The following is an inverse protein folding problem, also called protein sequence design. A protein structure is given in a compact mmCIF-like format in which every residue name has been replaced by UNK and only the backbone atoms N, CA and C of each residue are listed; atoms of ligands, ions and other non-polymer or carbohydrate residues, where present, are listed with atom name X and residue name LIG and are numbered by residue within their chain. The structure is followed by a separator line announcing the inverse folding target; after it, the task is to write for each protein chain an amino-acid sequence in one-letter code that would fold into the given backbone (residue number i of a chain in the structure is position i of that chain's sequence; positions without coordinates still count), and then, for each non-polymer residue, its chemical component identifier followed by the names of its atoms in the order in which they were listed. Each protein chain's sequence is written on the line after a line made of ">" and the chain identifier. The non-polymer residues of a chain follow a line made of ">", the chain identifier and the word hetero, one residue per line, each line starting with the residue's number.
data_IF_506361501715
#
_entry.id   IF_506361501715
#
_cell.length_a   1.000
_cell.length_b   1.000
_cell.length_c   1.000
_cell.angle_alpha   90.00
_cell.angle_beta   90.00
_cell.angle_gamma   90.00
#
_symmetry.space_group_name_H-M   'P 1'
#
loop_
_entity.id
_entity.type
_entity.pdbx_description
1 polymer ?
#
# COMPACT_ATOMS: atom_id res chain seq x y z
N UNK A 1 -11.30 -27.64 3.30
CA UNK A 1 -10.44 -26.26 2.75
C UNK A 1 -11.07 -25.68 3.24
N UNK A 2 -10.57 -24.53 3.85
CA UNK A 2 -11.58 -23.06 4.53
C UNK A 2 -11.19 -22.36 3.18
N UNK A 3 -12.64 -22.05 2.49
CA UNK A 3 -12.97 -21.08 1.76
C UNK A 3 -12.40 -19.38 1.81
N UNK A 4 -11.38 -19.13 0.84
CA UNK A 4 -10.14 -17.94 1.23
C UNK A 4 -11.54 -16.75 1.35
N UNK A 5 -11.65 -15.96 2.25
CA UNK A 5 -13.34 -15.21 2.45
C UNK A 5 -12.51 -13.60 2.00
N UNK A 6 -11.07 -13.59 1.44
CA UNK A 6 -10.85 -12.76 1.25
C UNK A 6 -11.50 -11.47 0.43
N UNK A 7 -12.05 -10.28 0.71
CA UNK A 7 -12.89 -9.67 -0.31
C UNK A 7 -12.14 -9.04 -1.81
N UNK A 8 -12.72 -9.43 -3.04
CA UNK A 8 -11.93 -8.99 -4.05
C UNK A 8 -12.20 -7.86 -4.15
N UNK A 9 -10.70 -7.30 -4.94
CA UNK A 9 -10.84 -5.49 -4.98
C UNK A 9 -11.55 -4.92 -5.44
N UNK A 10 -13.05 -5.48 -6.57
CA UNK A 10 -13.92 -5.11 -7.13
C UNK A 10 -13.62 -4.89 -8.48
N UNK A 11 -14.70 -5.18 -9.22
CA UNK A 11 -14.54 -4.79 -10.59
C UNK A 11 -14.56 -2.92 -11.09
N UNK A 12 -14.98 -1.88 -9.70
CA UNK A 12 -14.40 -0.72 -10.58
C UNK A 12 -13.22 -0.86 -10.66
N UNK A 13 -12.52 -0.66 -9.83
CA UNK A 13 -10.80 -0.89 -9.24
C UNK A 13 -10.08 -1.47 -10.36
N UNK A 14 -10.84 -2.47 -10.79
CA UNK A 14 -10.36 -3.59 -11.89
C UNK A 14 -10.37 -2.78 -13.27
N UNK A 15 -11.26 -2.18 -13.75
CA UNK A 15 -11.63 -1.21 -14.89
C UNK A 15 -11.00 -0.08 -14.97
N UNK A 16 -10.64 0.91 -14.07
CA UNK A 16 -10.00 1.60 -13.81
C UNK A 16 -8.41 1.91 -13.80
N UNK A 17 -8.00 0.04 -13.47
CA UNK A 17 -6.49 -0.88 -13.65
C UNK A 17 -6.31 -0.89 -15.18
N UNK A 18 -7.38 -1.42 -15.44
CA UNK A 18 -7.28 -1.56 -17.10
C UNK A 18 -7.31 -0.56 -17.60
N UNK A 19 -7.96 0.39 -17.59
CA UNK A 19 -7.84 1.59 -18.32
C UNK A 19 -6.35 2.49 -18.53
N UNK A 20 -6.41 2.29 -17.34
CA UNK A 20 -4.34 3.06 -16.89
C UNK A 20 -3.60 2.33 -17.93
N UNK A 21 -3.75 0.88 -18.25
CA UNK A 21 -2.73 -0.35 -18.86
C UNK A 21 -2.66 0.66 -20.57
N UNK A 22 -4.14 0.35 -20.04
CA UNK A 22 -4.45 1.00 -21.97
C UNK A 22 -4.28 1.80 -22.49
N UNK A 23 -4.44 3.38 -21.57
CA UNK A 23 -3.52 4.38 -21.65
C UNK A 23 -2.42 4.25 -22.23
N UNK A 24 -1.39 3.95 -21.16
CA UNK A 24 0.26 3.68 -21.65
C UNK A 24 0.47 2.85 -23.10
N UNK A 25 -0.02 1.47 -23.14
CA UNK A 25 0.11 0.82 -24.10
C UNK A 25 -0.44 1.71 -25.47
N UNK A 26 -1.69 2.56 -25.50
CA UNK A 26 -2.05 3.43 -26.45
C UNK A 26 -1.12 4.31 -27.05
N UNK A 27 -0.37 4.84 -26.02
CA UNK A 27 0.37 6.21 -25.91
C UNK A 27 1.85 5.57 -26.53
N UNK A 28 2.08 3.98 -26.33
CA UNK A 28 3.17 3.59 -26.61
C UNK A 28 3.05 3.00 -28.04
N UNK A 29 2.29 2.65 -28.10
CA UNK A 29 1.96 2.25 -29.77
C UNK A 29 1.66 3.43 -30.91
N UNK A 30 1.39 4.74 -30.06
CA UNK A 30 1.15 5.53 -30.88
C UNK A 30 2.14 6.57 -31.49
N UNK A 31 3.43 6.52 -30.89
CA UNK A 31 4.39 6.98 -30.56
C UNK A 31 5.32 6.58 -31.67
N UNK A 32 5.26 5.09 -31.53
CA UNK A 32 5.72 4.35 -32.80
C UNK A 32 5.43 4.78 -33.76
N UNK A 33 3.76 4.16 -34.17
CA UNK A 33 3.63 4.70 -35.49
C UNK A 33 3.62 5.76 -35.86
N UNK A 34 3.59 6.85 -34.96
CA UNK A 34 4.42 8.18 -35.70
C UNK A 34 6.01 8.16 -35.97
N UNK A 35 6.87 7.54 -35.84
CA UNK A 35 7.94 7.69 -35.96
C UNK A 35 7.91 6.75 -37.37
N UNK A 36 7.11 6.38 -37.76
CA UNK A 36 7.40 5.21 -38.86
C UNK A 36 6.37 5.51 -40.04
N UNK A 37 5.38 6.03 -39.90
CA UNK A 37 4.16 6.48 -40.70
C UNK A 37 3.84 7.74 -40.04
N UNK A 38 4.29 9.18 -40.26
CA UNK A 38 4.19 10.59 -39.76
C UNK A 38 2.47 10.60 -40.33
N UNK A 39 2.01 10.47 -41.70
CA UNK A 39 0.74 10.74 -42.31
C UNK A 39 -0.34 9.87 -41.82
N UNK A 40 -0.16 9.37 -40.74
CA UNK A 40 -1.36 8.18 -39.66
C UNK A 40 -1.88 8.60 -38.59
N UNK A 41 -2.22 10.25 -38.78
CA UNK A 41 -2.47 10.91 -37.54
C UNK A 41 -4.00 10.56 -37.11
N UNK A 42 -5.16 9.83 -38.10
CA UNK A 42 -6.69 9.18 -37.41
C UNK A 42 -6.16 8.24 -37.11
N UNK A 43 -4.99 7.05 -37.30
CA UNK A 43 -4.71 6.14 -36.85
C UNK A 43 -4.31 5.88 -35.41
N UNK A 44 -3.69 7.15 -35.19
CA UNK A 44 -2.90 7.43 -33.56
C UNK A 44 -4.34 8.10 -32.61
N UNK A 45 -5.22 8.90 -32.74
CA UNK A 45 -6.19 8.82 -32.55
C UNK A 45 -6.61 8.16 -31.95
N UNK A 46 -7.13 7.04 -32.82
CA UNK A 46 -7.78 5.70 -32.84
C UNK A 46 -6.85 4.84 -31.60
N UNK A 47 -6.15 4.65 -31.73
CA UNK A 47 -4.92 3.62 -30.69
C UNK A 47 -5.23 4.52 -29.40
N UNK A 48 -4.82 5.74 -29.17
CA UNK A 48 -4.82 6.08 -28.08
C UNK A 48 -6.57 6.30 -27.31
N UNK A 49 -7.35 5.78 -28.34
CA UNK A 49 -8.75 6.00 -27.42
C UNK A 49 -9.29 4.56 -27.63
N UNK A 50 -9.25 4.12 -28.68
CA UNK A 50 -9.67 2.41 -28.05
C UNK A 50 -9.11 1.62 -27.08
N UNK A 51 -7.67 1.61 -27.26
CA UNK A 51 -6.52 1.08 -26.22
C UNK A 51 -6.92 0.77 -24.57
N UNK A 52 -6.89 2.30 -24.25
CA UNK A 52 -8.00 2.27 -22.53
C UNK A 52 -9.49 1.41 -22.53
N UNK A 53 -10.06 1.61 -23.48
CA UNK A 53 -11.32 1.22 -23.39
C UNK A 53 -11.19 -0.45 -23.65
N UNK A 54 -10.35 -0.99 -24.55
CA UNK A 54 -10.67 -2.50 -24.91
C UNK A 54 -9.83 -3.01 -23.79
N UNK A 55 -8.54 -2.53 -23.07
CA UNK A 55 -7.89 -3.14 -21.96
C UNK A 55 -8.76 -3.10 -20.91
N UNK A 56 -9.48 -2.32 -20.62
CA UNK A 56 -10.46 -1.81 -19.48
C UNK A 56 -11.55 -2.90 -19.11
N UNK A 57 -12.16 -3.23 -20.65
CA UNK A 57 -13.06 -3.94 -20.67
C UNK A 57 -12.63 -5.46 -20.59
N UNK A 58 -11.86 -5.95 -21.38
CA UNK A 58 -10.90 -7.24 -21.43
C UNK A 58 -10.25 -7.45 -19.75
N UNK A 59 -9.07 -6.60 -19.63
CA UNK A 59 -8.61 -6.52 -18.52
C UNK A 59 -9.25 -6.08 -17.04
N UNK A 60 -10.06 -5.42 -17.02
CA UNK A 60 -10.53 -4.71 -15.43
C UNK A 60 -11.09 -6.33 -15.39
N UNK A 61 -12.02 -6.91 -15.41
CA UNK A 61 -12.87 -8.04 -14.85
C UNK A 61 -11.41 -8.98 -14.39
N UNK A 62 -10.83 -9.41 -14.84
CA UNK A 62 -9.74 -10.29 -14.63
C UNK A 62 -8.88 -9.23 -13.51
N UNK A 63 -8.76 -8.23 -13.28
CA UNK A 63 -7.64 -7.30 -12.47
C UNK A 63 -8.44 -7.55 -11.42
N UNK A 64 -9.96 -6.84 -11.28
CA UNK A 64 -10.83 -6.80 -10.73
C UNK A 64 -11.25 -8.18 -9.86
N UNK A 65 -10.91 -9.51 -10.27
CA UNK A 65 -11.62 -10.58 -9.60
C UNK A 65 -10.12 -10.92 -8.68
N UNK A 66 -9.17 -10.19 -8.91
CA UNK A 66 -7.87 -10.62 -8.05
C UNK A 66 -8.65 -10.27 -6.32
N UNK A 67 -8.10 -10.96 -5.35
CA UNK A 67 -8.42 -10.83 -3.86
C UNK A 67 -7.70 -9.90 -3.36
N UNK A 68 -8.03 -9.15 -2.61
CA UNK A 68 -7.76 -8.07 -1.71
C UNK A 68 -6.87 -8.17 -1.12
N UNK A 69 -5.98 -7.49 -0.22
CA UNK A 69 -5.21 -8.24 0.65
C UNK A 69 -6.00 -8.04 2.07
N UNK A 70 -5.28 -9.28 2.66
CA UNK A 70 -6.70 -9.40 3.48
C UNK A 70 -5.96 -8.43 5.04
N UNK A 71 -7.59 -7.62 5.08
CA UNK A 71 -7.44 -7.02 6.34
C UNK A 71 -8.46 -7.64 6.95
N UNK A 72 -8.72 -7.75 8.00
CA UNK A 72 -9.19 -7.95 9.10
C UNK A 72 -10.42 -7.17 9.27
N UNK A 73 -11.55 -7.78 9.23
CA UNK A 73 -12.92 -6.99 9.42
C UNK A 73 -13.51 -6.44 10.78
N UNK A 74 -12.96 -7.37 11.53
CA UNK A 74 -12.42 -6.65 13.04
C UNK A 74 -11.96 -5.32 12.92
N UNK A 75 -12.90 -4.62 14.11
CA UNK A 75 -12.78 -2.95 14.04
C UNK A 75 -11.15 -3.01 14.94
N UNK A 76 -9.85 -2.88 14.24
CA UNK A 76 -8.70 -2.41 15.36
C UNK A 76 -8.59 -1.67 16.59
N UNK A 77 -9.65 -0.72 16.11
CA UNK A 77 -9.41 -0.22 17.27
C UNK A 77 -10.29 -0.57 18.76
N UNK A 78 -10.90 -1.54 18.60
CA UNK A 78 -11.52 -2.58 19.86
C UNK A 78 -10.35 -3.05 20.49
N UNK A 79 -9.79 -4.08 19.72
CA UNK A 79 -9.08 -4.81 19.89
C UNK A 79 -7.58 -4.19 20.62
N UNK A 80 -7.33 -3.19 20.60
CA UNK A 80 -6.33 -1.53 20.66
C UNK A 80 -6.85 -1.55 22.13
N UNK A 81 -8.59 -1.35 22.33
CA UNK A 81 -8.40 -0.81 23.48
C UNK A 81 -8.26 -1.69 24.61
N UNK A 82 -8.91 -2.97 24.58
CA UNK A 82 -8.88 -4.02 24.81
C UNK A 82 -7.33 -3.95 25.64
N UNK A 83 -6.34 -3.90 24.28
CA UNK A 83 -4.79 -4.00 24.66
C UNK A 83 -4.15 -3.57 25.68
N UNK A 84 -5.07 -1.65 25.47
CA UNK A 84 -3.83 -0.44 26.01
C UNK A 84 -4.80 -0.02 27.20
N UNK A 85 -5.96 -0.65 27.91
CA UNK A 85 -6.68 -0.40 28.89
C UNK A 85 -5.57 -0.75 29.62
N UNK A 86 -4.97 -1.31 30.49
CA UNK A 86 -3.89 -1.28 30.95
C UNK A 86 -2.89 -0.05 31.50
N UNK A 87 -2.65 0.26 30.52
CA UNK A 87 -1.78 1.23 29.81
C UNK A 87 -2.21 2.85 30.57
N UNK A 88 -3.49 2.73 30.56
CA UNK A 88 -4.60 4.42 30.30
C UNK A 88 -4.69 4.68 31.69
N UNK A 89 -4.39 3.45 32.84
CA UNK A 89 -4.26 3.43 34.02
C UNK A 89 -3.13 3.67 35.01
N UNK A 90 -3.68 4.99 35.69
CA UNK A 90 -1.91 5.85 36.62
C UNK A 90 -1.06 6.35 35.28
N UNK A 91 -1.35 6.74 34.25
CA UNK A 91 -0.43 7.85 33.57
C UNK A 91 -0.88 9.03 33.90
N UNK A 92 -1.62 9.60 34.87
CA UNK A 92 -1.79 10.75 34.82
C UNK A 92 -2.76 11.72 34.08
N UNK A 93 -2.32 13.07 33.33
CA UNK A 93 -3.21 13.93 32.29
C UNK A 93 -3.21 12.69 30.92
N UNK A 94 -2.32 12.36 31.13
CA UNK A 94 -1.59 11.31 29.88
C UNK A 94 -3.01 10.27 29.52
N UNK A 95 -3.81 9.94 28.65
CA UNK A 95 -4.13 8.81 28.46
C UNK A 95 -4.02 8.45 26.48
N UNK A 96 -3.20 6.92 26.64
CA UNK A 96 -3.23 6.35 25.52
C UNK A 96 -4.34 6.51 24.57
N UNK A 97 -5.46 5.92 25.15
CA UNK A 97 -7.04 5.42 24.20
C UNK A 97 -7.52 7.05 24.14
N UNK A 98 -6.92 8.35 24.03
CA UNK A 98 -7.56 9.25 23.45
C UNK A 98 -6.42 9.85 22.84
N UNK A 99 -5.36 8.97 22.29
CA UNK A 99 -4.21 9.56 21.09
C UNK A 99 -4.00 7.74 20.15
N UNK A 100 -4.84 7.23 19.69
CA UNK A 100 -5.32 5.89 19.20
C UNK A 100 -6.43 6.67 18.37
N UNK A 101 -6.38 6.53 17.26
CA UNK A 101 -6.95 7.11 16.17
C UNK A 101 -6.96 6.22 14.50
N UNK A 102 -7.90 5.82 14.35
CA UNK A 102 -8.08 5.12 12.71
C UNK A 102 -8.34 6.10 11.49
N UNK A 103 -7.25 5.69 10.91
CA UNK A 103 -7.55 6.85 9.82
C UNK A 103 -7.99 5.57 8.29
N UNK A 104 -9.28 5.28 8.70
CA UNK A 104 -9.53 4.41 7.93
C UNK A 104 -8.94 2.66 7.86
N UNK A 105 -7.76 2.71 6.80
CA UNK A 105 -7.15 1.26 7.06
C UNK A 105 -5.61 1.11 8.44
N UNK A 106 -5.54 1.76 8.27
CA UNK A 106 -3.88 2.11 9.70
C UNK A 106 -4.65 2.79 10.83
N UNK A 107 -4.48 1.90 11.84
CA UNK A 107 -4.37 2.74 13.13
C UNK A 107 -3.52 3.44 13.84
N UNK A 108 -3.27 4.61 13.77
CA UNK A 108 -2.22 5.63 14.75
C UNK A 108 -2.66 5.77 15.64
N UNK A 109 -1.06 5.37 17.14
CA UNK A 109 -1.13 5.47 18.52
C UNK A 109 0.32 6.60 18.13
N UNK A 110 -0.29 7.78 18.93
CA UNK A 110 0.71 8.75 19.07
C UNK A 110 1.26 8.32 20.51
N UNK A 111 2.79 8.54 20.71
CA UNK A 111 3.53 8.36 21.24
C UNK A 111 4.12 9.42 22.06
N UNK A 112 4.40 10.45 21.50
CA UNK A 112 4.90 11.74 21.67
C UNK A 112 4.81 12.19 23.35
N UNK A 113 4.24 11.80 24.12
CA UNK A 113 3.84 11.94 25.25
C UNK A 113 3.95 11.05 26.12
N UNK A 114 3.93 9.58 25.68
CA UNK A 114 4.02 8.46 26.54
C UNK A 114 5.01 8.24 27.77
N UNK A 115 4.66 8.14 28.76
CA UNK A 115 5.66 7.54 30.06
C UNK A 115 6.63 6.04 29.56
N UNK A 116 5.32 5.09 28.72
CA UNK A 116 5.78 3.73 28.79
C UNK A 116 5.81 3.16 27.08
N UNK A 117 6.42 4.30 26.40
CA UNK A 117 6.27 4.08 24.65
C UNK A 117 6.90 3.17 24.20
N UNK A 118 7.99 1.60 24.97
CA UNK A 118 8.14 0.45 24.25
C UNK A 118 6.92 -0.12 24.87
N UNK A 119 6.88 -0.32 26.03
CA UNK A 119 5.83 -1.25 26.82
C UNK A 119 4.63 -1.53 25.54
N UNK A 120 3.92 -0.39 25.23
CA UNK A 120 3.33 0.23 24.66
C UNK A 120 3.04 -0.36 23.14
N UNK A 121 4.19 -0.19 22.51
CA UNK A 121 4.86 -0.59 21.28
C UNK A 121 4.91 -2.46 21.21
N UNK A 122 5.31 -3.16 22.20
CA UNK A 122 5.39 -4.35 22.78
C UNK A 122 4.06 -4.88 22.33
N UNK A 123 3.39 -4.23 23.31
CA UNK A 123 1.77 -4.64 23.42
C UNK A 123 1.24 -4.60 22.26
N UNK A 124 1.18 -3.92 21.38
CA UNK A 124 0.43 -3.57 19.97
C UNK A 124 1.02 -4.56 19.01
N UNK A 125 2.08 -4.79 19.04
CA UNK A 125 3.15 -5.64 18.08
C UNK A 125 2.32 -6.51 17.35
N UNK A 126 1.96 -7.62 18.10
CA UNK A 126 0.66 -8.58 17.52
C UNK A 126 -0.21 -8.13 16.88
N UNK A 127 -0.85 -7.05 17.23
CA UNK A 127 -1.74 -6.36 15.56
C UNK A 127 -1.49 -6.13 14.71
N UNK A 128 0.15 -6.14 14.70
CA UNK A 128 0.56 -5.26 13.40
C UNK A 128 0.58 -6.81 12.37
N UNK A 129 0.30 -8.15 12.80
CA UNK A 129 0.18 -9.51 11.74
C UNK A 129 -0.98 -9.24 11.02
N UNK A 130 -2.27 -8.79 11.73
CA UNK A 130 -3.15 -8.52 10.63
C UNK A 130 -3.67 -6.79 10.87
N UNK A 131 -3.26 -6.08 11.27
CA UNK A 131 -3.57 -4.51 11.04
C UNK A 131 -2.25 -3.43 10.85
N UNK A 132 -1.99 -2.35 9.99
CA UNK A 132 -1.11 -1.58 9.98
C UNK A 132 -1.50 -0.55 11.06
N UNK A 133 -0.35 -0.60 12.03
CA UNK A 133 -0.14 0.37 12.81
C UNK A 133 0.75 1.43 12.43
N UNK A 134 0.28 3.01 12.63
CA UNK A 134 1.49 3.70 12.69
C UNK A 134 1.85 4.17 14.10
N UNK A 135 2.71 4.31 14.53
CA UNK A 135 3.85 4.86 15.82
C UNK A 135 4.00 6.24 15.46
N UNK A 136 3.13 7.22 16.05
CA UNK A 136 3.66 8.85 15.87
C UNK A 136 4.58 9.36 17.38
N UNK A 137 5.89 9.11 17.03
CA UNK A 137 7.48 9.29 17.92
C UNK A 137 8.06 10.54 17.57
N UNK A 138 7.42 11.71 16.54
CA UNK A 138 8.10 12.75 16.83
C UNK A 138 9.27 12.57 15.95
N UNK A 139 9.36 13.94 15.31
CA UNK A 139 11.00 14.43 14.35
C UNK A 139 12.29 13.59 15.05
N UNK A 140 12.17 13.78 17.07
CA UNK A 140 13.65 13.63 17.35
C UNK A 140 14.36 15.20 17.62
N UNK A 141 13.79 16.19 17.56
CA UNK A 141 14.43 17.45 17.82
C UNK A 141 14.67 17.51 19.24
N UNK A 142 15.64 18.31 19.17
CA UNK A 142 16.29 18.76 20.60
C UNK A 142 15.95 19.41 21.50
N UNK A 143 14.57 20.06 20.97
CA UNK A 143 13.54 21.14 21.84
C UNK A 143 12.05 19.75 21.95
N UNK A 144 12.40 18.40 21.85
CA UNK A 144 11.43 17.57 21.98
C UNK A 144 11.66 17.20 23.74
N UNK A 145 9.99 16.81 24.18
CA UNK A 145 10.12 16.29 25.81
C UNK A 145 10.92 14.85 25.66
N UNK A 146 10.90 14.21 24.47
CA UNK A 146 11.76 12.89 24.97
C UNK A 146 12.43 12.92 23.45
N UNK A 147 13.88 13.37 23.33
CA UNK A 147 14.36 13.46 22.00
C UNK A 147 14.67 11.93 21.40
N UNK A 148 15.11 11.48 22.91
CA UNK A 148 15.56 9.40 22.51
C UNK A 148 14.41 8.82 22.31
N UNK A 149 13.22 9.32 22.60
CA UNK A 149 11.80 8.34 21.80
C UNK A 149 12.12 7.52 20.62
N UNK A 150 12.29 8.70 19.86
CA UNK A 150 12.29 8.18 18.52
C UNK A 150 13.60 6.72 18.20
N UNK A 151 14.56 7.29 18.66
CA UNK A 151 15.84 6.15 18.50
C UNK A 151 15.44 5.03 19.39
N UNK A 152 14.72 4.75 20.40
CA UNK A 152 14.30 3.70 21.41
C UNK A 152 13.41 3.17 20.21
N UNK A 153 12.14 3.65 20.00
CA UNK A 153 11.15 2.71 19.40
C UNK A 153 11.63 2.37 17.76
N UNK A 154 12.67 3.07 17.32
CA UNK A 154 12.47 2.44 15.99
C UNK A 154 13.81 1.56 16.45
N UNK A 155 14.58 1.41 17.34
CA UNK A 155 15.87 0.07 17.35
C UNK A 155 15.00 -0.86 18.46
N UNK A 156 13.71 -0.90 18.62
CA UNK A 156 12.69 -1.91 19.24
C UNK A 156 11.81 -2.40 18.08
N UNK A 157 11.27 -1.67 17.50
CA UNK A 157 10.52 -2.18 15.93
C UNK A 157 11.86 -2.73 14.84
N UNK A 158 13.10 -2.13 15.02
CA UNK A 158 14.03 -3.23 14.30
C UNK A 158 14.46 -4.61 14.27
N UNK A 159 14.33 -4.78 16.01
CA UNK A 159 14.83 -5.98 16.21
C UNK A 159 13.75 -7.00 16.64
N UNK A 160 12.54 -6.32 16.65
CA UNK A 160 11.39 -7.46 16.38
C UNK A 160 10.39 -7.52 14.96
N UNK A 161 10.54 -6.68 14.23
CA UNK A 161 9.89 -6.49 12.27
C UNK A 161 10.62 -6.93 11.32
N UNK A 162 10.55 -7.36 10.59
CA UNK A 162 11.21 -7.51 9.48
C UNK A 162 11.36 -5.83 8.52
N UNK A 163 12.69 -5.85 7.81
CA UNK A 163 12.82 -4.33 6.63
C UNK A 163 11.52 -4.04 6.03
N UNK A 164 11.25 -5.34 5.70
CA UNK A 164 10.54 -4.99 3.90
C UNK A 164 8.91 -4.42 5.13
N UNK A 165 8.34 -4.64 6.08
CA UNK A 165 7.22 -4.17 7.01
C UNK A 165 7.42 -3.40 7.56
N UNK A 166 8.74 -2.66 7.40
CA UNK A 166 8.56 -1.03 8.36
C UNK A 166 8.79 -0.18 6.98
N UNK A 167 7.94 1.07 7.40
CA UNK A 167 7.96 2.66 6.64
C UNK A 167 8.03 3.27 7.57
N UNK A 168 9.19 3.75 7.44
CA UNK A 168 9.75 5.31 7.61
C UNK A 168 9.37 6.48 7.38
N UNK A 169 8.77 7.28 8.17
CA UNK A 169 8.98 8.67 7.77
C UNK A 169 9.68 9.86 9.21
N UNK A 170 9.51 10.55 8.76
CA UNK A 170 10.43 11.96 9.70
C UNK A 170 9.66 11.90 11.28
N UNK A 171 8.43 11.53 11.17
CA UNK A 171 7.52 11.84 12.47
C UNK A 171 7.37 10.32 12.80
N UNK A 172 7.29 9.44 12.29
CA UNK A 172 6.33 8.26 12.40
C UNK A 172 7.37 6.70 12.08
N UNK A 173 6.78 6.15 12.38
CA UNK A 173 6.92 4.53 11.81
C UNK A 173 5.76 3.83 11.76
N UNK A 174 5.61 3.20 10.72
CA UNK A 174 4.54 2.37 10.35
C UNK A 174 4.59 0.62 10.05
N UNK A 175 4.26 -0.26 10.82
CA UNK A 175 4.59 -1.62 10.74
C UNK A 175 2.85 -2.18 10.02
N UNK A 176 3.45 -2.65 8.84
CA UNK A 176 2.78 -3.59 7.68
C UNK A 176 2.10 -5.00 7.97
N UNK A 177 0.87 -5.25 7.69
CA UNK A 177 1.01 -6.65 7.61
C UNK A 177 1.91 -7.47 6.73
N UNK A 178 2.01 -8.66 6.63
CA UNK A 178 2.82 -9.72 6.44
C UNK A 178 1.75 -9.34 5.20
N UNK A 179 0.37 -10.03 4.80
CA UNK A 179 -0.57 -9.86 3.74
C UNK A 179 -0.13 -8.81 2.67
N UNK A 180 0.01 -7.40 3.14
CA UNK A 180 -0.14 -6.68 2.37
C UNK A 180 1.32 -6.29 1.89
N UNK A 181 2.40 -6.88 2.84
CA UNK A 181 3.70 -6.73 1.89
C UNK A 181 3.81 -7.91 0.67
N UNK A 182 3.34 -8.98 0.78
CA UNK A 182 3.07 -10.11 -0.05
C UNK A 182 2.23 -9.75 -1.07
N UNK A 183 0.97 -9.03 -1.35
CA UNK A 183 0.17 -8.48 -2.09
C UNK A 183 1.29 -7.36 -2.84
N UNK A 184 2.01 -6.57 -2.12
CA UNK A 184 3.11 -5.58 -2.58
C UNK A 184 4.05 -5.82 -3.59
N UNK A 185 4.72 -6.94 -3.03
CA UNK A 185 5.55 -7.74 -4.19
C UNK A 185 5.01 -8.50 -4.79
N UNK A 186 3.91 -9.34 -4.93
CA UNK A 186 3.09 -10.32 -6.00
C UNK A 186 2.95 -8.46 -7.17
N UNK A 187 2.27 -7.52 -6.56
CA UNK A 187 2.06 -6.10 -8.05
C UNK A 187 3.02 -6.19 -8.63
N UNK A 188 4.28 -5.75 -7.75
CA UNK A 188 5.78 -5.32 -8.45
C UNK A 188 6.23 -6.52 -9.37
N UNK A 189 6.26 -7.70 -8.81
CA UNK A 189 6.08 -9.00 -9.73
C UNK A 189 5.82 -8.84 -11.03
N UNK A 190 4.15 -8.56 -10.84
CA UNK A 190 3.98 -8.35 -12.04
C UNK A 190 3.85 -7.07 -13.24
N UNK A 191 4.08 -6.44 -12.69
CA UNK A 191 4.51 -4.71 -13.32
C UNK A 191 5.74 -5.26 -13.88
N UNK A 192 7.19 -5.71 -12.88
CA UNK A 192 8.13 -6.37 -13.72
C UNK A 192 7.83 -7.03 -14.97
N UNK A 193 6.63 -7.61 -14.61
CA UNK A 193 6.63 -9.21 -15.88
C UNK A 193 6.19 -8.44 -17.03
N UNK A 194 5.56 -7.45 -16.90
CA UNK A 194 4.46 -6.31 -17.71
C UNK A 194 5.65 -5.35 -18.37
N UNK A 195 6.75 -4.62 -17.87
CA UNK A 195 7.59 -4.56 -18.70
C UNK A 195 8.75 -4.97 -19.69
N UNK A 196 8.91 -6.03 -19.22
CA UNK A 196 9.44 -6.90 -19.91
C UNK A 196 8.94 -7.28 -21.21
N UNK A 197 7.43 -7.32 -21.02
CA UNK A 197 6.74 -7.76 -22.05
C UNK A 197 6.22 -6.55 -23.10
N UNK A 198 6.51 -5.53 -22.96
CA UNK A 198 6.48 -4.23 -23.79
C UNK A 198 7.23 -3.95 -25.02
N UNK A 199 8.55 -4.63 -24.82
CA UNK A 199 9.18 -4.37 -25.82
C UNK A 199 8.98 -5.36 -27.06
N UNK A 200 8.62 -6.68 -25.97
CA UNK A 200 8.01 -7.76 -27.15
C UNK A 200 7.14 -7.53 -28.34
N UNK A 201 5.30 -6.53 -27.64
CA UNK A 201 4.39 -6.40 -28.12
C UNK A 201 4.94 -5.58 -28.95
N UNK A 202 5.70 -4.37 -28.52
CA UNK A 202 6.03 -3.31 -29.28
C UNK A 202 6.70 -3.73 -30.78
N UNK A 203 7.54 -5.07 -30.44
CA UNK A 203 8.42 -5.70 -31.81
C UNK A 203 7.40 -5.87 -32.80
N UNK A 204 5.96 -6.87 -32.33
CA UNK A 204 5.64 -7.47 -33.07
C UNK A 204 4.33 -6.53 -33.63
N UNK A 205 3.75 -5.56 -33.05
CA UNK A 205 3.38 -4.96 -33.49
C UNK A 205 4.00 -3.91 -34.53
N UNK A 206 5.18 -3.37 -34.23
CA UNK A 206 6.31 -2.94 -35.34
C UNK A 206 6.11 -3.67 -37.00
N UNK A 207 6.64 -4.94 -36.41
CA UNK A 207 6.41 -6.17 -37.41
C UNK A 207 5.51 -6.18 -38.65
N UNK A 208 4.11 -6.24 -37.88
CA UNK A 208 2.74 -5.91 -38.39
C UNK A 208 2.71 -4.69 -39.33
N UNK A 209 2.68 -3.76 -38.94
CA UNK A 209 3.09 -2.13 -39.52
C UNK A 209 4.04 -2.25 -40.57
N UNK A 210 4.66 -3.35 -41.36
CA UNK A 210 5.58 -2.46 -42.48
C UNK A 210 5.16 -4.06 -43.28
#
# INVERSE_FOLDING_TARGET
>A
MAEDERPRIGLKTGIQAGAFIGLFLGFSLAVVSALTQPEALVQLVQLMCITPIACAVVLGPFLGWRRAPYVSNEDPIEALRELLKPFNEGQGKWRVLSHVRSDGRTVRIDLHNSTQPLTIVAATLELTEQHPIRYIVGRGEARSRNPELRGAVLGYIEQHVALNRRRRTSSSVEVLPPSIIEHMEATHRMHRRLFYLLPIILFFAWLEMR
#
